data_IF_843937882735
#
_entry.id   IF_843937882735
#
_cell.length_a   1.000
_cell.length_b   1.000
_cell.length_c   1.000
_cell.angle_alpha   90.00
_cell.angle_beta   90.00
_cell.angle_gamma   90.00
#
_symmetry.space_group_name_H-M   'P 1'
#
loop_
_entity.id
_entity.type
_entity.pdbx_description
1 polymer ?
#
# COMPACT_ATOMS: atom_id res chain seq x y z
N UNK A 1 -13.04 18.37 -19.24
CA UNK A 1 -12.07 18.40 -20.21
C UNK A 1 -11.24 16.95 -19.31
N UNK A 2 -10.80 17.12 -18.07
CA UNK A 2 -10.10 16.17 -17.10
C UNK A 2 -10.06 15.06 -17.72
N UNK A 3 -11.73 14.80 -17.38
CA UNK A 3 -12.19 13.11 -17.42
C UNK A 3 -11.61 12.14 -18.57
N UNK A 4 -11.90 13.04 -19.79
CA UNK A 4 -11.46 12.28 -21.10
C UNK A 4 -9.96 11.78 -20.84
N UNK A 5 -9.11 12.72 -20.86
CA UNK A 5 -7.76 12.57 -20.28
C UNK A 5 -7.56 11.44 -19.62
N UNK A 6 -8.23 11.37 -18.64
CA UNK A 6 -7.83 10.25 -17.74
C UNK A 6 -8.68 8.68 -18.08
N UNK A 7 -9.46 8.73 -19.05
CA UNK A 7 -10.07 7.75 -19.41
C UNK A 7 -8.99 7.39 -20.48
N UNK A 8 -8.55 7.51 -21.46
CA UNK A 8 -7.86 7.17 -22.41
C UNK A 8 -6.46 7.18 -21.68
N UNK A 9 -6.02 7.51 -20.50
CA UNK A 9 -4.96 7.07 -20.09
C UNK A 9 -4.78 6.19 -19.56
N UNK A 10 -6.12 5.33 -18.74
CA UNK A 10 -6.60 3.66 -18.37
C UNK A 10 -6.23 3.10 -19.17
N UNK A 11 -7.02 3.51 -20.29
CA UNK A 11 -7.01 2.70 -21.42
C UNK A 11 -6.24 2.31 -22.03
N UNK A 12 -4.70 3.13 -22.37
CA UNK A 12 -3.12 2.98 -22.99
C UNK A 12 -2.92 2.12 -21.55
N UNK A 13 -2.99 2.29 -20.46
CA UNK A 13 -1.90 1.55 -19.17
C UNK A 13 -2.67 0.26 -18.92
N UNK A 14 -3.93 0.04 -19.44
CA UNK A 14 -4.67 -1.36 -19.47
C UNK A 14 -4.25 -2.17 -20.25
N UNK A 15 -4.17 -1.69 -21.63
CA UNK A 15 -3.33 -2.54 -22.79
C UNK A 15 -1.73 -2.47 -22.65
N UNK A 16 -1.10 -1.75 -22.21
CA UNK A 16 0.14 -1.69 -21.56
C UNK A 16 0.41 -2.90 -20.73
N UNK A 17 -0.60 -2.87 -19.87
CA UNK A 17 -0.21 -4.28 -18.40
C UNK A 17 -0.58 -5.85 -19.15
N UNK A 18 -1.60 -5.93 -20.41
CA UNK A 18 -1.86 -6.84 -20.69
C UNK A 18 -0.59 -7.12 -21.71
N UNK A 19 -0.12 -6.35 -22.37
CA UNK A 19 0.52 -6.89 -23.61
C UNK A 19 2.47 -7.30 -22.65
N UNK A 20 2.46 -6.22 -21.60
CA UNK A 20 3.57 -6.73 -21.10
C UNK A 20 3.09 -8.40 -20.22
N UNK A 21 2.16 -8.30 -19.32
CA UNK A 21 1.84 -9.83 -18.58
C UNK A 21 1.81 -11.04 -19.39
N UNK A 22 0.98 -10.83 -20.34
CA UNK A 22 0.64 -12.11 -20.81
C UNK A 22 -0.53 -12.70 -20.54
N UNK A 23 -0.53 -14.13 -20.11
CA UNK A 23 -1.36 -15.20 -19.55
C UNK A 23 -0.66 -15.69 -17.75
N UNK A 24 0.66 -14.53 -17.52
CA UNK A 24 1.27 -14.75 -16.32
C UNK A 24 0.40 -14.31 -15.27
N UNK A 25 0.79 -14.93 -14.30
CA UNK A 25 0.32 -14.33 -12.73
C UNK A 25 0.89 -13.34 -12.27
N UNK A 26 0.36 -12.46 -11.36
CA UNK A 26 0.88 -11.47 -10.80
C UNK A 26 0.82 -11.26 -9.36
N UNK A 27 1.61 -11.08 -8.51
CA UNK A 27 1.51 -10.78 -6.78
C UNK A 27 1.67 -9.51 -6.81
N UNK A 28 1.17 -8.95 -6.08
CA UNK A 28 1.39 -7.63 -5.11
C UNK A 28 1.04 -7.85 -3.72
N UNK A 29 1.65 -7.20 -3.50
CA UNK A 29 1.68 -6.94 -1.90
C UNK A 29 1.15 -5.29 -1.31
N UNK A 30 -0.15 -5.58 -0.83
CA UNK A 30 -1.02 -4.70 -0.52
C UNK A 30 -0.59 -3.88 0.76
N UNK A 31 -0.21 -2.46 0.99
CA UNK A 31 -0.01 -2.21 2.30
C UNK A 31 -0.79 -1.02 2.94
N UNK A 32 -2.25 -1.12 2.52
CA UNK A 32 -2.66 -0.34 3.20
C UNK A 32 -2.52 1.22 2.65
N UNK A 33 -1.46 1.50 1.65
CA UNK A 33 -1.20 2.67 1.17
C UNK A 33 -2.21 3.10 -0.12
N UNK A 34 -1.58 4.24 -0.42
CA UNK A 34 -2.29 4.68 -1.73
C UNK A 34 -2.19 4.23 -3.22
N UNK A 35 -0.51 4.18 -3.35
CA UNK A 35 0.00 3.76 -4.32
C UNK A 35 -0.25 2.34 -4.20
N UNK A 36 0.05 1.66 -3.53
CA UNK A 36 -0.37 0.01 -3.71
C UNK A 36 -1.48 0.09 -4.00
N UNK A 37 -2.28 0.49 -3.58
CA UNK A 37 -4.15 0.53 -3.65
C UNK A 37 -4.46 0.57 -5.01
N UNK A 38 -3.82 1.92 -5.62
CA UNK A 38 -4.29 2.14 -7.23
C UNK A 38 -3.42 1.11 -7.71
N UNK A 39 -2.44 0.98 -7.82
CA UNK A 39 -2.24 -0.49 -8.53
C UNK A 39 -2.35 -1.48 -8.90
N UNK A 40 -2.72 -2.01 -7.35
CA UNK A 40 -4.28 -3.04 -7.49
C UNK A 40 -4.93 -2.86 -8.08
N UNK A 41 -5.96 -1.72 -7.85
CA UNK A 41 -6.94 -1.60 -8.71
C UNK A 41 -6.69 -1.17 -10.46
N UNK A 42 -5.82 -1.12 -11.13
CA UNK A 42 -4.98 -0.62 -12.03
C UNK A 42 -5.12 -2.32 -12.95
N UNK A 43 -4.16 -2.80 -12.24
CA UNK A 43 -3.88 -4.19 -12.52
C UNK A 43 -4.79 -5.09 -12.66
N UNK A 44 -5.91 -5.00 -11.67
CA UNK A 44 -7.23 -5.98 -11.50
C UNK A 44 -8.07 -5.41 -13.15
N UNK A 45 -7.97 -4.18 -13.14
CA UNK A 45 -8.90 -3.93 -14.54
C UNK A 45 -8.61 -4.40 -15.66
N UNK A 46 -6.53 -4.40 -15.90
CA UNK A 46 -6.13 -4.92 -16.76
C UNK A 46 -6.06 -6.25 -17.11
N UNK A 47 -6.10 -7.08 -16.15
CA UNK A 47 -5.88 -8.63 -16.29
C UNK A 47 -6.87 -9.40 -14.97
N UNK A 48 -7.52 -9.03 -14.19
CA UNK A 48 -8.55 -9.78 -13.52
C UNK A 48 -8.06 -10.65 -12.82
N UNK A 49 -8.52 -12.07 -12.56
CA UNK A 49 -7.54 -12.92 -11.71
C UNK A 49 -6.55 -13.54 -11.36
N UNK A 50 -5.94 -13.61 -12.77
CA UNK A 50 -4.28 -13.49 -12.74
C UNK A 50 -3.45 -12.52 -11.59
N UNK A 51 -4.53 -11.03 -11.11
CA UNK A 51 -3.38 -10.45 -10.42
C UNK A 51 -4.33 -11.43 -8.79
N UNK A 52 -3.03 -11.42 -8.09
CA UNK A 52 -3.58 -11.78 -6.49
C UNK A 52 -2.81 -11.31 -5.73
N UNK A 53 -3.62 -10.23 -4.76
CA UNK A 53 -2.67 -9.61 -3.78
C UNK A 53 -2.56 -9.97 -1.97
N UNK A 54 -1.16 -9.67 -1.70
CA UNK A 54 -0.96 -10.37 -0.35
C UNK A 54 -1.17 -9.22 0.07
N UNK A 55 -2.46 -8.87 1.64
CA UNK A 55 -2.09 -7.74 2.75
C UNK A 55 -2.14 -8.48 4.03
N UNK A 56 -0.90 -7.80 4.37
CA UNK A 56 -0.01 -8.31 5.87
C UNK A 56 -0.78 -7.71 6.69
N UNK A 57 -1.61 -8.52 7.94
CA UNK A 57 -2.16 -7.87 8.82
C UNK A 57 -1.29 -7.53 10.58
N UNK A 58 -0.30 -6.58 10.64
CA UNK A 58 0.65 -6.76 11.68
C UNK A 58 0.41 -6.47 12.74
N UNK A 59 -0.75 -5.83 12.94
CA UNK A 59 -1.57 -5.34 13.96
C UNK A 59 -1.33 -4.04 14.74
N UNK A 60 -0.30 -3.61 13.86
CA UNK A 60 -0.13 -1.80 13.70
C UNK A 60 -0.70 -0.57 12.61
N UNK A 61 -1.88 -1.56 12.30
CA UNK A 61 -2.84 -0.83 11.36
C UNK A 61 -3.74 0.12 12.30
N UNK A 62 -4.25 0.99 11.48
CA UNK A 62 -5.39 2.14 12.03
C UNK A 62 -6.62 1.15 12.66
N UNK A 63 -7.24 1.73 13.38
CA UNK A 63 -8.14 1.49 13.71
C UNK A 63 -9.52 0.71 12.41
N UNK A 64 -9.48 -0.46 12.51
CA UNK A 64 -10.36 -1.01 11.17
C UNK A 64 -10.07 -1.40 9.79
N UNK A 65 -8.70 -0.79 10.03
CA UNK A 65 -7.89 -0.63 8.37
C UNK A 65 -7.65 -2.27 7.58
N UNK A 66 -7.86 -3.05 8.31
CA UNK A 66 -7.71 -4.48 7.56
C UNK A 66 -9.18 -4.67 7.40
N UNK A 67 -10.03 -4.45 8.29
CA UNK A 67 -11.58 -4.72 7.52
C UNK A 67 -11.70 -3.90 6.07
N UNK A 68 -11.64 -2.93 5.97
CA UNK A 68 -11.55 -1.79 5.33
C UNK A 68 -11.21 -2.00 4.17
N UNK A 69 -9.49 -2.24 4.20
CA UNK A 69 -9.30 -3.12 2.71
C UNK A 69 -9.77 -4.33 2.23
N UNK A 70 -9.97 -5.16 3.05
CA UNK A 70 -10.68 -6.64 2.26
C UNK A 70 -12.16 -6.12 1.97
N UNK A 71 -12.96 -5.21 2.43
CA UNK A 71 -14.46 -5.02 1.74
C UNK A 71 -14.04 -3.87 0.81
N UNK A 72 -13.25 -3.01 0.31
CA UNK A 72 -13.14 -2.17 -0.98
C UNK A 72 -12.11 -2.93 -1.96
N UNK A 73 -11.36 -3.83 -1.63
CA UNK A 73 -10.70 -4.76 -2.81
C UNK A 73 -11.86 -6.28 -2.87
N UNK A 74 -11.49 -7.13 -2.10
CA UNK A 74 -11.96 -8.25 -2.25
C UNK A 74 -13.60 -8.28 -2.80
N UNK A 75 -14.99 -7.48 -1.89
CA UNK A 75 -15.87 -7.54 -1.65
C UNK A 75 -16.51 -6.32 -3.25
N UNK A 76 -16.28 -5.40 -2.67
CA UNK A 76 -16.70 -4.29 -3.63
C UNK A 76 -15.81 -4.41 -4.93
N UNK A 77 -14.08 -4.24 -5.36
CA UNK A 77 -13.54 -4.71 -6.37
C UNK A 77 -13.15 -5.48 -7.11
N UNK A 78 -13.54 -7.07 -6.40
CA UNK A 78 -13.92 -8.26 -6.92
C UNK A 78 -11.98 -8.94 -6.78
N UNK A 79 -11.03 -8.57 -6.37
CA UNK A 79 -9.83 -8.24 -6.39
C UNK A 79 -9.40 -9.69 -5.24
N UNK A 80 -8.83 -10.65 -5.90
CA UNK A 80 -8.15 -11.65 -4.91
C UNK A 80 -7.38 -11.27 -4.04
N UNK A 81 -7.85 -11.31 -2.63
CA UNK A 81 -6.73 -10.66 -1.51
C UNK A 81 -6.88 -11.69 -0.58
N UNK A 82 -5.60 -12.05 -0.27
CA UNK A 82 -4.97 -13.02 0.89
C UNK A 82 -4.68 -12.47 2.00
N UNK A 83 -5.56 -12.30 2.74
CA UNK A 83 -5.03 -11.03 4.12
C UNK A 83 -4.28 -12.67 4.98
N UNK A 84 -3.55 -12.21 5.62
CA UNK A 84 -2.27 -12.87 6.17
C UNK A 84 -2.18 -12.23 7.88
N UNK A 85 -2.52 -13.15 8.90
CA UNK A 85 -2.58 -12.52 10.12
C UNK A 85 -1.39 -12.83 11.05
N UNK A 86 -0.49 -11.79 11.25
CA UNK A 86 1.07 -11.74 11.22
C UNK A 86 0.89 -10.78 12.93
N UNK A 87 0.07 -10.99 13.49
CA UNK A 87 -0.21 -9.87 14.52
C UNK A 87 0.60 -10.52 15.78
N UNK A 88 1.05 -12.42 15.88
CA UNK A 88 1.73 -12.48 17.11
C UNK A 88 3.18 -12.72 16.41
N UNK A 89 3.45 -12.55 15.04
CA UNK A 89 4.78 -12.49 14.61
C UNK A 89 5.26 -11.36 15.21
N UNK A 90 4.29 -10.43 14.49
CA UNK A 90 5.21 -8.77 14.73
C UNK A 90 5.12 -8.36 15.96
N UNK A 91 4.30 -8.86 16.96
CA UNK A 91 4.43 -8.28 18.49
C UNK A 91 5.40 -9.18 18.78
N UNK A 92 5.88 -10.24 18.51
CA UNK A 92 6.74 -10.73 19.30
C UNK A 92 8.10 -10.50 18.81
N UNK A 93 8.99 -10.18 17.66
CA UNK A 93 10.01 -9.30 17.24
C UNK A 93 10.24 -8.38 17.76
N UNK A 94 8.75 -7.22 18.14
CA UNK A 94 8.99 -6.14 18.89
C UNK A 94 9.25 -6.21 20.42
N UNK A 95 9.03 -7.66 20.78
CA UNK A 95 9.03 -7.50 22.16
C UNK A 95 10.10 -6.88 23.06
N UNK A 96 10.35 -5.96 23.97
CA UNK A 96 11.18 -5.17 24.07
C UNK A 96 11.93 -4.02 23.92
N UNK A 97 11.47 -3.93 22.56
CA UNK A 97 11.83 -3.18 21.28
C UNK A 97 11.45 -1.48 21.55
N UNK A 98 12.37 -0.53 22.56
CA UNK A 98 11.92 1.13 22.62
C UNK A 98 12.68 1.99 21.23
N UNK A 99 13.58 1.57 20.55
CA UNK A 99 14.12 2.33 19.88
C UNK A 99 13.29 2.52 18.34
N UNK A 100 12.66 3.72 17.89
CA UNK A 100 12.19 4.06 16.68
C UNK A 100 12.67 3.43 15.57
N UNK A 101 13.75 3.14 15.28
CA UNK A 101 14.43 3.33 14.51
C UNK A 101 14.76 1.48 14.23
N UNK A 102 14.98 1.31 15.51
CA UNK A 102 14.88 -0.25 15.39
C UNK A 102 13.41 -1.28 15.05
N UNK A 103 12.12 -0.44 15.82
CA UNK A 103 11.28 -0.87 15.32
C UNK A 103 11.07 -0.96 13.41
N UNK A 104 11.34 0.43 13.18
CA UNK A 104 11.65 0.46 11.60
C UNK A 104 11.78 -0.80 10.63
N UNK A 105 13.17 -1.14 11.28
CA UNK A 105 14.30 -1.79 10.60
C UNK A 105 13.54 -3.60 11.34
N UNK A 106 12.81 -3.45 12.63
CA UNK A 106 12.13 -4.72 12.74
C UNK A 106 10.69 -5.03 11.83
N UNK A 107 9.69 -4.11 11.92
CA UNK A 107 8.55 -4.21 10.79
C UNK A 107 9.07 -4.52 9.38
N UNK A 108 10.00 -3.97 8.70
CA UNK A 108 10.20 -3.61 7.33
C UNK A 108 10.76 -5.26 7.14
N UNK A 109 11.50 -6.38 8.05
CA UNK A 109 12.54 -6.87 8.04
C UNK A 109 11.68 -8.22 7.94
N UNK A 110 10.10 -8.05 8.89
CA UNK A 110 8.94 -9.08 9.52
C UNK A 110 7.96 -8.94 8.00
N UNK A 111 7.78 -7.57 7.67
CA UNK A 111 6.88 -7.75 6.13
C UNK A 111 7.83 -8.46 5.14
N UNK A 112 8.84 -8.06 4.41
CA UNK A 112 9.51 -9.14 3.66
C UNK A 112 9.25 -10.25 4.18
N UNK A 113 9.48 -10.74 4.88
CA UNK A 113 9.84 -12.48 5.42
C UNK A 113 7.99 -13.06 5.34
N UNK A 114 7.12 -12.18 6.13
CA UNK A 114 5.74 -13.00 5.65
C UNK A 114 5.70 -12.69 4.23
N UNK A 115 5.85 -11.59 3.45
CA UNK A 115 5.51 -11.72 1.99
C UNK A 115 5.94 -12.66 1.41
N UNK A 116 7.27 -12.85 1.82
CA UNK A 116 7.68 -14.27 0.82
C UNK A 116 7.27 -15.19 0.89
N UNK A 117 6.81 -16.00 2.22
CA UNK A 117 5.95 -17.08 3.02
C UNK A 117 5.18 -17.09 1.97
N UNK A 118 4.47 -16.13 1.71
CA UNK A 118 3.00 -16.27 1.16
C UNK A 118 3.07 -16.36 -0.29
N UNK A 119 4.59 -15.35 -0.94
CA UNK A 119 4.67 -15.54 -2.42
C UNK A 119 5.21 -17.31 -2.93
N UNK A 120 5.81 -17.89 -1.47
CA UNK A 120 6.47 -19.14 -2.27
C UNK A 120 5.18 -20.08 -2.45
N UNK A 121 4.08 -19.94 -1.64
CA UNK A 121 2.65 -20.25 -1.89
C UNK A 121 1.80 -20.51 -3.15
N UNK A 122 2.19 -19.09 -3.59
CA UNK A 122 1.58 -19.06 -4.91
C UNK A 122 2.90 -19.04 -6.51
N UNK A 123 3.03 -20.63 -6.66
CA UNK A 123 4.41 -21.03 -7.49
C UNK A 123 3.53 -20.16 -8.68
N UNK A 124 2.54 -20.38 -9.45
CA UNK A 124 2.65 -19.91 -10.76
C UNK A 124 2.43 -18.38 -10.81
N UNK A 125 3.30 -17.63 -9.92
CA UNK A 125 3.15 -15.69 -10.37
C UNK A 125 5.02 -16.11 -10.73
N UNK A 126 4.54 -15.01 -11.96
CA UNK A 126 6.08 -14.44 -12.88
C UNK A 126 6.28 -13.13 -12.54
N UNK A 127 5.23 -12.73 -11.93
CA UNK A 127 5.60 -11.35 -11.88
C UNK A 127 5.22 -10.58 -10.84
N UNK A 128 6.48 -9.65 -10.03
CA UNK A 128 5.65 -8.56 -8.77
C UNK A 128 5.42 -7.65 -8.96
N UNK A 129 4.50 -7.14 -8.61
CA UNK A 129 3.61 -5.55 -8.65
C UNK A 129 3.97 -4.72 -7.56
N UNK A 130 4.49 -3.62 -7.97
CA UNK A 130 4.82 -2.77 -7.20
C UNK A 130 4.14 -1.24 -7.63
N UNK A 131 3.85 -0.59 -6.26
CA UNK A 131 3.39 0.83 -6.31
C UNK A 131 4.39 2.07 -6.84
N UNK A 132 5.36 2.00 -6.94
CA UNK A 132 7.10 2.90 -7.18
C UNK A 132 6.06 3.92 -8.28
N UNK A 133 6.28 4.89 -7.57
CA UNK A 133 5.87 6.56 -8.54
C UNK A 133 7.16 7.46 -8.68
N UNK A 134 7.14 8.22 -9.77
CA UNK A 134 8.08 9.12 -10.11
C UNK A 134 8.69 9.73 -9.18
N UNK A 135 8.44 9.87 -8.20
CA UNK A 135 9.38 10.52 -6.87
C UNK A 135 10.20 9.70 -6.75
N UNK A 136 9.79 7.96 -5.83
CA UNK A 136 11.06 7.28 -5.71
C UNK A 136 11.75 7.06 -6.51
N UNK A 137 11.44 6.64 -7.82
CA UNK A 137 12.09 6.86 -9.04
C UNK A 137 13.57 7.89 -9.28
N UNK A 138 13.56 8.91 -8.72
CA UNK A 138 14.38 10.26 -8.52
C UNK A 138 15.35 10.10 -7.14
N UNK A 139 14.35 9.65 -6.35
CA UNK A 139 15.31 9.60 -4.81
C UNK A 139 16.22 8.57 -4.73
N UNK A 140 15.75 7.04 -5.38
CA UNK A 140 16.52 6.10 -5.76
C UNK A 140 17.97 6.35 -6.57
N UNK A 141 17.79 7.15 -7.69
CA UNK A 141 18.99 7.61 -8.55
C UNK A 141 19.76 8.40 -7.85
N UNK A 142 19.23 9.51 -6.80
CA UNK A 142 20.22 10.02 -6.39
C UNK A 142 21.06 9.87 -5.04
N UNK A 143 20.96 8.70 -4.58
CA UNK A 143 21.89 7.85 -4.00
C UNK A 143 22.57 7.14 -4.66
N UNK A 144 23.78 7.35 -5.39
CA UNK A 144 24.79 7.16 -6.07
C UNK A 144 25.45 6.09 -5.69
N UNK A 145 25.47 5.20 -7.28
CA UNK A 145 26.52 4.40 -7.57
C UNK A 145 27.15 3.19 -6.55
N UNK A 146 26.59 2.61 -5.40
CA UNK A 146 26.55 1.49 -4.81
C UNK A 146 25.55 0.18 -4.70
N UNK A 147 25.45 -0.61 -5.75
CA UNK A 147 24.28 -1.58 -5.64
C UNK A 147 22.80 -1.37 -6.57
N UNK A 148 22.77 -1.41 -7.78
CA UNK A 148 21.58 -1.33 -8.77
C UNK A 148 20.62 -2.39 -8.23
N UNK A 149 19.76 -1.80 -6.99
CA UNK A 149 18.56 -3.05 -6.02
C UNK A 149 18.04 -2.39 -4.90
N UNK A 150 18.63 -1.23 -4.61
CA UNK A 150 18.39 -0.72 -2.73
C UNK A 150 16.96 0.35 -3.13
N UNK A 151 15.85 -0.02 -3.65
CA UNK A 151 14.72 -0.06 -3.65
C UNK A 151 14.30 0.58 -2.46
N UNK A 152 13.61 1.98 -1.88
CA UNK A 152 13.68 1.91 -0.36
C UNK A 152 13.08 0.94 0.67
N UNK A 153 13.40 0.55 1.57
CA UNK A 153 13.09 -1.09 2.41
C UNK A 153 11.30 -0.20 2.68
N UNK A 154 10.86 0.95 2.39
CA UNK A 154 9.49 1.41 3.41
C UNK A 154 8.44 1.18 2.41
N UNK A 155 8.77 1.08 1.13
CA UNK A 155 7.30 0.74 -0.22
C UNK A 155 7.63 -0.28 -1.15
N UNK A 156 9.22 -0.54 -1.01
CA UNK A 156 9.13 -1.84 -1.68
C UNK A 156 9.43 -3.40 -1.17
N UNK A 157 9.11 -4.55 -1.28
CA UNK A 157 9.57 -5.61 -1.25
C UNK A 157 10.40 -6.03 -1.99
N UNK A 158 11.58 -5.12 -1.34
CA UNK A 158 12.78 -5.21 -2.42
C UNK A 158 13.62 -5.92 -2.04
N UNK A 159 13.12 -7.36 -1.47
CA UNK A 159 14.00 -8.26 -0.56
C UNK A 159 13.40 -9.74 -1.14
N UNK A 160 12.59 -10.08 -2.10
CA UNK A 160 12.43 -10.99 -2.43
C UNK A 160 13.34 -12.09 -2.65
N UNK A 161 13.77 -13.10 -2.62
CA UNK A 161 14.83 -14.28 -2.85
C UNK A 161 15.06 -13.88 -4.29
N UNK A 162 16.14 -13.94 -5.02
CA UNK A 162 16.37 -14.43 -6.27
C UNK A 162 16.21 -15.29 -7.30
N UNK A 163 15.86 -16.28 -6.22
CA UNK A 163 15.25 -17.35 -6.36
C UNK A 163 13.96 -17.73 -6.96
N UNK A 164 13.17 -16.78 -6.35
CA UNK A 164 11.98 -16.17 -7.09
C UNK A 164 11.84 -16.00 -8.39
N UNK A 165 13.05 -15.51 -8.91
CA UNK A 165 12.90 -14.97 -10.34
C UNK A 165 11.47 -14.35 -11.10
N UNK A 166 11.22 -13.57 -10.44
CA UNK A 166 9.74 -12.49 -10.43
C UNK A 166 10.67 -11.41 -11.40
N UNK A 167 9.78 -11.18 -12.20
CA UNK A 167 9.49 -9.89 -13.08
C UNK A 167 9.38 -8.78 -12.54
N UNK A 168 9.27 -7.56 -12.77
CA UNK A 168 9.15 -6.73 -11.92
C UNK A 168 8.04 -5.78 -12.76
N UNK A 169 6.53 -5.74 -12.35
CA UNK A 169 5.47 -4.81 -12.68
C UNK A 169 5.57 -3.36 -12.34
N UNK A 170 5.46 -2.31 -12.19
CA UNK A 170 5.59 -1.11 -11.92
C UNK A 170 4.93 -0.01 -12.81
N UNK A 171 3.55 0.11 -12.43
CA UNK A 171 2.55 0.34 -13.45
C UNK A 171 2.31 2.12 -13.48
N UNK A 172 2.71 2.49 -11.98
CA UNK A 172 2.56 4.49 -11.54
C UNK A 172 3.63 4.60 -11.74
N UNK A 173 5.36 4.16 -12.19
CA UNK A 173 6.45 4.81 -12.21
C UNK A 173 6.43 6.06 -12.92
N UNK A 174 6.02 6.76 -13.96
CA UNK A 174 5.98 7.61 -14.36
C UNK A 174 5.13 8.96 -13.52
N UNK A 175 3.79 8.27 -13.49
CA UNK A 175 3.12 9.15 -12.04
C UNK A 175 3.74 9.76 -10.82
N UNK A 176 3.43 11.07 -10.92
CA UNK A 176 3.18 11.99 -10.01
C UNK A 176 2.33 12.06 -8.38
N UNK A 177 2.11 12.02 -7.47
CA UNK A 177 1.66 11.43 -6.28
C UNK A 177 -0.55 12.08 -6.30
N UNK A 178 0.24 13.12 -7.43
CA UNK A 178 -1.36 13.99 -7.29
C UNK A 178 -2.18 12.99 -8.19
N UNK A 179 -1.34 12.63 -9.79
CA UNK A 179 -1.68 12.14 -11.04
C UNK A 179 -2.41 10.51 -10.53
N UNK A 180 -1.75 10.30 -9.36
CA UNK A 180 -1.73 8.91 -9.30
C UNK A 180 -3.27 8.98 -8.14
N UNK A 181 -3.41 9.98 -6.92
CA UNK A 181 -4.85 10.27 -6.58
C UNK A 181 -6.02 10.47 -7.52
N UNK A 182 -5.60 10.70 -8.72
CA UNK A 182 -6.45 11.01 -10.13
C UNK A 182 -7.19 9.77 -10.59
N UNK A 183 -5.89 9.36 -10.66
CA UNK A 183 -6.19 7.88 -11.34
C UNK A 183 -6.99 6.96 -10.15
N UNK A 184 -6.79 6.69 -9.23
CA UNK A 184 -7.25 5.79 -8.02
C UNK A 184 -8.93 6.28 -7.69
N UNK A 185 -9.03 7.50 -8.24
CA UNK A 185 -11.01 8.37 -8.35
C UNK A 185 -11.11 7.95 -9.57
N UNK A 186 -10.46 7.84 -10.30
CA UNK A 186 -11.24 7.36 -11.80
C UNK A 186 -11.60 5.89 -11.82
N UNK A 187 -10.28 4.62 -11.08
CA UNK A 187 -10.68 3.55 -10.99
C UNK A 187 -11.89 3.09 -9.99
N UNK A 188 -12.76 3.96 -9.09
CA UNK A 188 -13.20 3.91 -8.26
C UNK A 188 -13.23 3.82 -7.01
N UNK A 189 -12.31 4.18 -6.79
CA UNK A 189 -11.46 4.01 -5.24
C UNK A 189 -11.83 5.27 -4.58
N UNK A 190 -12.61 5.01 -2.91
CA UNK A 190 -12.78 6.01 -2.61
C UNK A 190 -12.20 7.23 -2.60
N UNK A 191 -12.73 8.34 -2.84
CA UNK A 191 -11.83 9.72 -2.38
C UNK A 191 -11.50 9.49 -0.65
N UNK A 192 -12.18 9.82 -0.09
CA UNK A 192 -11.58 9.38 1.42
C UNK A 192 -10.13 8.62 1.52
N UNK A 193 -10.69 7.39 0.80
CA UNK A 193 -9.15 6.41 0.54
C UNK A 193 -8.12 7.29 0.21
N UNK A 194 -8.19 7.48 -0.93
CA UNK A 194 -7.13 8.16 -1.56
C UNK A 194 -6.68 9.61 -1.40
N UNK A 195 -7.16 10.09 -0.50
CA UNK A 195 -7.18 11.69 -0.30
C UNK A 195 -6.65 11.41 1.02
N UNK A 196 -6.36 10.20 2.37
CA UNK A 196 -6.36 10.55 3.52
C UNK A 196 -5.25 10.73 3.42
N UNK A 197 -4.45 11.27 5.00
CA UNK A 197 -3.40 11.85 5.54
C UNK A 197 -2.16 10.44 5.20
N UNK A 198 -1.55 11.04 5.03
CA UNK A 198 0.20 10.08 4.78
C UNK A 198 -0.14 9.22 6.48
N UNK A 199 0.22 7.62 6.01
CA UNK A 199 0.26 6.94 7.25
C UNK A 199 1.51 6.16 7.05
N UNK A 200 2.87 6.26 8.03
CA UNK A 200 4.22 5.64 7.85
C UNK A 200 3.61 4.21 7.64
N UNK A 201 4.64 3.79 6.55
CA UNK A 201 4.81 1.98 6.35
C UNK A 201 4.47 1.43 7.26
N UNK A 202 5.43 1.51 8.96
CA UNK A 202 5.76 0.95 10.13
C UNK A 202 4.40 1.15 11.10
N UNK A 203 3.28 1.83 10.59
CA UNK A 203 2.14 1.92 11.25
C UNK A 203 2.24 2.41 12.13
N UNK A 204 1.32 2.29 13.43
CA UNK A 204 1.51 2.71 14.84
C UNK A 204 2.45 2.55 15.79
N UNK A 205 3.29 1.93 15.07
CA UNK A 205 4.27 1.16 15.71
C UNK A 205 5.41 2.39 16.34
N UNK A 206 5.76 3.19 15.18
CA UNK A 206 6.66 4.00 15.44
C UNK A 206 6.27 5.19 16.46
N UNK A 207 4.83 5.28 16.46
CA UNK A 207 3.93 6.52 17.19
C UNK A 207 3.86 6.00 18.80
N UNK A 208 4.05 4.85 18.94
CA UNK A 208 4.07 4.26 20.46
C UNK A 208 5.46 4.30 21.07
N UNK A 209 5.28 5.33 21.97
CA UNK A 209 6.33 5.51 22.82
C UNK A 209 6.77 4.30 24.01
N UNK A 210 8.21 4.28 23.86
CA UNK A 210 8.46 2.68 24.70
C UNK A 210 7.75 1.32 23.84
N UNK A 211 7.85 0.37 24.55
CA UNK A 211 7.89 -1.30 23.95
C UNK A 211 6.66 -0.84 23.56
N UNK A 212 6.34 -1.74 21.86
CA UNK A 212 5.16 -1.66 21.31
C UNK A 212 4.24 -3.34 21.70
N UNK A 213 3.29 -3.22 22.69
CA UNK A 213 2.37 -4.12 22.94
C UNK A 213 0.93 -3.83 22.04
N UNK A 214 0.27 -5.17 22.38
CA UNK A 214 -1.14 -5.25 21.47
C UNK A 214 -1.98 -4.10 22.62
N UNK A 215 -1.96 -4.12 23.88
CA UNK A 215 -2.45 -2.85 24.63
C UNK A 215 -2.45 -1.55 24.09
N UNK A 216 -1.35 -1.16 23.81
CA UNK A 216 -0.52 -0.07 23.33
C UNK A 216 -0.97 0.56 22.23
N UNK A 217 -0.83 -0.51 21.59
CA UNK A 217 -1.32 -0.57 19.96
C UNK A 217 -3.15 -0.15 19.89
N UNK A 218 -3.72 -0.86 20.89
CA UNK A 218 -5.29 -0.78 20.53
C UNK A 218 -5.90 0.38 20.98
N UNK A 219 -4.74 0.98 22.34
CA UNK A 219 -5.09 2.31 22.94
C UNK A 219 -4.80 3.59 21.92
N UNK A 220 -3.76 3.34 21.04
CA UNK A 220 -3.26 4.02 19.86
C UNK A 220 -4.05 4.48 19.14
N UNK A 221 -4.75 3.20 18.55
CA UNK A 221 -5.61 3.04 17.69
C UNK A 221 -7.16 3.96 17.62
N UNK A 222 -7.45 3.59 18.87
CA UNK A 222 -9.11 4.39 19.31
C UNK A 222 -8.92 5.57 19.44
N UNK A 223 -7.40 6.31 20.24
CA UNK A 223 -7.00 8.01 20.05
C UNK A 223 -7.00 8.29 18.75
N UNK A 224 -6.08 7.77 17.83
CA UNK A 224 -6.04 7.82 16.23
C UNK A 224 -7.24 8.02 15.58
N UNK A 225 -8.05 7.18 16.16
CA UNK A 225 -9.60 7.22 15.35
C UNK A 225 -10.18 8.48 15.52
N UNK A 226 -10.07 8.86 16.88
CA UNK A 226 -10.70 10.33 17.57
C UNK A 226 -10.90 11.28 17.31
N UNK A 227 -8.87 11.25 16.66
CA UNK A 227 -8.49 12.48 16.57
C UNK A 227 -8.72 12.68 14.88
N UNK A 228 -8.89 11.47 14.28
CA UNK A 228 -9.05 11.82 13.02
C UNK A 228 -11.02 12.43 12.28
N UNK A 229 -11.41 11.61 13.08
CA UNK A 229 -12.27 12.05 13.16
C UNK A 229 -13.28 13.75 13.41
N UNK A 230 -12.32 14.06 14.41
CA UNK A 230 -12.36 15.62 14.72
C UNK A 230 -11.66 16.25 13.91
N UNK A 231 -10.80 15.80 13.46
CA UNK A 231 -10.26 16.64 11.86
C UNK A 231 -11.26 16.75 11.13
N UNK A 232 -11.85 15.81 10.74
CA UNK A 232 -12.74 15.47 9.67
C UNK A 232 -13.95 16.25 9.92
N UNK A 233 -14.49 16.41 11.20
CA UNK A 233 -15.67 17.14 11.37
C UNK A 233 -15.16 19.04 11.34
N UNK A 234 -14.13 19.52 11.67
CA UNK A 234 -13.92 20.55 12.04
C UNK A 234 -13.48 21.28 10.41
N UNK A 235 -13.00 20.15 8.96
CA UNK A 235 -12.99 20.72 8.16
C UNK A 235 -14.06 20.66 6.93
N UNK A 236 -15.10 20.07 7.94
CA UNK A 236 -16.59 19.73 7.20
C UNK A 236 -17.53 21.43 7.63
N UNK A 237 -16.76 22.02 8.56
CA UNK A 237 -17.50 23.07 9.18
C UNK A 237 -17.09 24.31 8.85
N UNK A 238 -15.64 23.77 8.16
CA UNK A 238 -14.95 24.90 7.27
C UNK A 238 -15.29 25.50 6.10
N UNK A 239 -16.07 24.35 5.43
CA UNK A 239 -16.34 24.48 4.35
C UNK A 239 -17.64 24.57 4.04
N UNK A 240 -18.84 24.22 5.10
CA UNK A 240 -19.88 24.61 5.24
C UNK A 240 -20.08 26.35 5.42
N UNK A 241 -18.97 26.84 6.40
CA UNK A 241 -19.27 28.35 6.55
C UNK A 241 -18.71 29.28 5.54
N UNK A 242 -17.39 28.41 4.55
CA UNK A 242 -17.18 29.39 2.83
C UNK A 242 -18.41 28.98 2.15
N UNK A 243 -19.53 27.83 1.87
CA UNK A 243 -20.19 28.02 1.45
C UNK A 243 -21.82 28.52 1.58
N UNK A 244 -21.47 29.03 2.85
CA UNK A 244 -22.80 30.11 3.26
C UNK A 244 -22.34 31.35 3.03
N UNK A 245 -21.15 31.68 2.83
CA UNK A 245 -21.26 33.14 2.11
C UNK A 245 -21.28 33.72 0.69
N UNK A 246 -21.76 32.66 0.01
CA UNK A 246 -21.82 32.97 -1.39
C UNK A 246 -23.39 33.79 -1.73
#
# INVERSE_FOLDING_TARGET
GTDWVMGDYIAEAVDAIRRQVGDEEVILGLSGGVDSSVAAALIHKAIGDQLTCVFVDHGLLRLNEGDMVMDMFARNLGVKVIRVDAVDDFMGKLAGVSDPEQKRKIIGKEFVEVFQAESKKLSAAKWLAQGTIYPDVIESAGKGKKGAHTIKSHHNVGGLPEDMHLKLLEPLRELFKDEVRELGVALGLPREMVYRHPFPGPGLGVRILGEVTQKAAGLLQRADAIFIDELRATHATERDAAAGLC
#
